data_IF_353212140896
#
_entry.id   IF_353212140896
#
_cell.length_a   1.000
_cell.length_b   1.000
_cell.length_c   1.000
_cell.angle_alpha   90.00
_cell.angle_beta   90.00
_cell.angle_gamma   90.00
#
_symmetry.space_group_name_H-M   'P 1'
#
loop_
_entity.id
_entity.type
_entity.pdbx_description
1 polymer ?
#
# COMPACT_ATOMS: atom_id res chain seq x y z
N UNK A 1 21.10 -10.15 17.35
CA UNK A 1 20.96 -10.14 16.17
C UNK A 1 18.79 -9.13 15.70
N UNK A 2 19.27 -8.29 14.63
CA UNK A 2 17.81 -7.44 13.99
C UNK A 2 17.37 -8.47 13.08
N UNK A 3 16.26 -8.83 13.65
CA UNK A 3 15.58 -9.23 11.80
C UNK A 3 15.67 -8.59 11.18
N UNK A 4 16.01 -9.09 9.92
CA UNK A 4 16.36 -8.68 8.71
C UNK A 4 15.22 -8.63 8.34
N UNK A 5 14.12 -7.58 7.76
CA UNK A 5 12.67 -7.03 7.34
C UNK A 5 12.66 -8.43 5.91
N UNK A 6 11.02 -8.85 6.22
CA UNK A 6 11.31 -10.25 4.56
C UNK A 6 11.22 -9.14 4.22
N UNK A 7 11.89 -9.37 2.80
CA UNK A 7 12.36 -8.92 1.99
C UNK A 7 10.80 -8.91 0.64
N UNK A 8 10.34 -7.65 0.11
CA UNK A 8 8.87 -7.14 -0.80
C UNK A 8 9.43 -8.34 -1.56
N UNK A 9 8.47 -9.65 -2.31
CA UNK A 9 8.77 -10.46 -3.19
C UNK A 9 7.13 -10.39 -4.53
N UNK A 10 7.63 -10.32 -5.64
CA UNK A 10 6.99 -9.87 -6.67
C UNK A 10 7.09 -11.71 -7.38
N UNK A 11 5.99 -12.14 -7.58
CA UNK A 11 5.99 -13.62 -8.42
C UNK A 11 4.97 -13.09 -9.94
N UNK A 12 5.03 -13.03 -11.19
CA UNK A 12 4.57 -13.22 -12.04
C UNK A 12 3.92 -14.97 -12.73
N UNK A 13 3.28 -14.89 -12.26
CA UNK A 13 2.14 -16.41 -12.81
C UNK A 13 2.34 -16.72 -14.30
N UNK A 14 2.65 -17.36 -14.69
CA UNK A 14 2.31 -18.36 -16.46
C UNK A 14 1.39 -17.46 -16.95
N UNK A 15 -0.11 -16.92 -16.08
CA UNK A 15 -1.04 -16.53 -16.68
C UNK A 15 -0.40 -15.09 -16.65
N UNK A 16 0.33 -14.36 -16.37
CA UNK A 16 0.36 -12.99 -16.53
C UNK A 16 -0.16 -11.98 -15.20
N UNK A 17 -0.27 -12.68 -14.13
CA UNK A 17 -1.26 -12.24 -13.01
C UNK A 17 0.53 -11.63 -12.03
N UNK A 18 0.53 -10.57 -11.93
CA UNK A 18 1.81 -9.79 -10.86
C UNK A 18 0.99 -10.40 -9.44
N UNK A 19 1.60 -11.03 -8.61
CA UNK A 19 1.61 -11.38 -7.47
C UNK A 19 2.69 -11.31 -6.32
N UNK A 20 2.09 -10.05 -5.22
CA UNK A 20 2.96 -9.58 -4.56
C UNK A 20 2.34 -9.76 -2.76
N UNK A 21 4.06 -10.41 -2.42
CA UNK A 21 3.93 -10.50 -0.60
C UNK A 21 4.95 -10.08 -0.21
N UNK A 22 5.11 -9.88 1.49
CA UNK A 22 5.82 -9.48 2.20
C UNK A 22 6.01 -7.51 2.48
N UNK A 23 6.74 -7.08 3.21
CA UNK A 23 6.78 -5.81 3.98
C UNK A 23 6.13 -4.73 2.84
N UNK A 24 5.22 -4.14 3.22
CA UNK A 24 4.47 -3.06 2.42
C UNK A 24 5.05 -1.48 2.69
N UNK A 25 6.26 -1.49 3.11
CA UNK A 25 6.62 -0.27 4.32
C UNK A 25 6.84 0.95 3.08
N UNK A 26 7.26 0.59 1.82
CA UNK A 26 6.71 1.76 0.35
C UNK A 26 5.61 1.92 -0.17
N UNK A 27 4.54 1.18 0.60
CA UNK A 27 3.29 0.94 0.01
C UNK A 27 3.15 0.35 -1.23
N UNK A 28 4.20 -0.38 -1.86
CA UNK A 28 4.43 -1.54 -2.98
C UNK A 28 3.34 -1.93 -3.61
N UNK A 29 2.76 -2.65 -2.27
CA UNK A 29 1.20 -3.32 -2.20
C UNK A 29 -0.33 -2.95 -2.33
N UNK A 30 -0.22 -1.17 -2.39
CA UNK A 30 -1.19 -0.36 -2.45
C UNK A 30 -2.33 -1.05 -1.69
N UNK A 31 -2.04 -1.50 -0.60
CA UNK A 31 -3.54 -2.48 0.11
C UNK A 31 -3.41 -1.26 1.94
N UNK A 32 -4.05 -0.96 2.09
CA UNK A 32 -4.38 -0.73 3.66
C UNK A 32 -3.63 -1.44 4.52
N UNK A 33 -2.41 -1.27 5.15
CA UNK A 33 -2.49 -1.71 6.26
C UNK A 33 -2.65 -1.02 7.56
N UNK A 34 -3.05 -2.35 8.60
CA UNK A 34 -3.62 -1.58 9.72
C UNK A 34 -2.68 -1.41 10.18
N UNK A 35 -2.81 -0.45 10.60
CA UNK A 35 -1.46 -0.11 12.11
C UNK A 35 -1.16 -0.95 13.01
N UNK A 36 0.18 -1.63 12.74
CA UNK A 36 0.87 -2.80 13.66
C UNK A 36 0.69 -2.42 14.95
N UNK A 37 -0.31 -3.15 16.01
CA UNK A 37 -0.15 -3.08 17.14
C UNK A 37 1.58 -2.49 17.85
N UNK A 38 1.63 -1.60 17.93
CA UNK A 38 2.79 -1.07 19.17
C UNK A 38 2.96 -1.64 20.59
N UNK A 39 4.26 -2.79 20.28
CA UNK A 39 4.80 -3.32 21.34
C UNK A 39 5.40 -1.84 21.86
N UNK A 40 5.03 -2.13 23.37
CA UNK A 40 5.58 -1.19 24.09
C UNK A 40 7.09 -1.21 24.37
N UNK A 41 7.96 -0.24 23.98
CA UNK A 41 9.00 0.00 25.85
C UNK A 41 9.73 1.62 24.88
N UNK A 42 9.82 2.35 25.77
CA UNK A 42 10.61 3.42 25.88
C UNK A 42 11.62 3.20 27.20
N UNK A 43 12.65 3.10 27.54
CA UNK A 43 13.00 4.79 27.56
C UNK A 43 14.69 5.10 26.78
N UNK A 44 15.12 6.22 26.54
CA UNK A 44 15.42 7.37 27.62
C UNK A 44 16.75 8.17 26.87
N UNK A 45 16.07 9.54 27.39
CA UNK A 45 16.67 10.45 27.09
C UNK A 45 18.21 10.89 27.62
N UNK A 46 18.92 11.10 27.03
CA UNK A 46 20.20 12.11 27.27
C UNK A 46 20.79 13.00 26.40
N UNK A 47 21.74 14.04 26.90
CA UNK A 47 21.63 15.17 26.35
C UNK A 47 23.53 15.06 25.55
N UNK A 48 23.71 15.76 24.39
CA UNK A 48 24.55 17.08 24.64
C UNK A 48 24.59 17.84 23.11
N UNK A 49 25.03 19.01 23.36
CA UNK A 49 25.26 20.46 22.33
C UNK A 49 26.45 19.83 21.53
N UNK A 50 26.41 20.17 20.34
CA UNK A 50 27.30 21.54 20.05
C UNK A 50 26.82 22.56 19.30
N UNK A 51 27.38 23.53 19.03
CA UNK A 51 27.38 24.97 18.17
C UNK A 51 28.22 24.66 17.19
N UNK A 52 28.20 25.54 15.61
CA UNK A 52 27.80 27.07 16.38
C UNK A 52 27.24 27.34 14.49
N UNK A 53 27.01 28.63 14.30
CA UNK A 53 27.20 29.88 13.74
C UNK A 53 26.51 29.67 12.23
N UNK A 54 25.60 30.34 11.85
CA UNK A 54 25.18 31.28 10.84
C UNK A 54 26.53 31.96 10.18
N UNK A 55 26.77 32.73 9.08
CA UNK A 55 25.90 34.04 8.52
C UNK A 55 25.31 34.24 7.24
N UNK A 56 24.40 35.27 7.13
CA UNK A 56 24.24 35.82 6.42
C UNK A 56 24.22 36.24 4.92
N UNK A 57 23.34 35.68 3.66
CA UNK A 57 22.67 36.83 3.34
C UNK A 57 23.42 37.57 2.16
N UNK A 58 23.66 36.87 1.13
CA UNK A 58 24.23 38.07 0.01
C UNK A 58 22.58 37.81 -0.87
N UNK A 59 22.52 39.09 -1.70
CA UNK A 59 20.74 39.63 -2.44
C UNK A 59 21.40 38.98 -3.93
N UNK A 60 20.29 38.09 -4.63
CA UNK A 60 20.09 37.90 -5.87
C UNK A 60 19.09 38.59 -6.66
N UNK A 61 19.19 39.57 -7.50
CA UNK A 61 18.34 40.19 -8.45
C UNK A 61 17.33 39.40 -9.80
N UNK A 62 16.45 39.63 -9.97
CA UNK A 62 16.01 38.59 -10.54
C UNK A 62 16.62 38.47 -11.88
N UNK A 63 16.44 37.15 -12.73
CA UNK A 63 16.20 37.06 -14.12
C UNK A 63 15.26 35.69 -14.55
N UNK A 64 14.58 36.22 -15.11
CA UNK A 64 13.20 35.29 -15.53
C UNK A 64 13.84 34.90 -17.02
N UNK A 65 14.51 33.26 -17.13
CA UNK A 65 14.68 32.91 -18.03
C UNK A 65 13.88 30.98 -18.50
N UNK A 66 12.98 31.33 -19.00
CA UNK A 66 12.03 29.77 -19.18
C UNK A 66 13.32 29.21 -19.55
N UNK A 67 13.64 28.51 -19.25
CA UNK A 67 14.18 27.10 -19.15
C UNK A 67 13.45 26.13 -19.01
N UNK A 68 12.56 25.71 -20.30
CA UNK A 68 12.07 24.16 -20.11
C UNK A 68 13.16 23.05 -20.16
N UNK A 69 13.65 23.06 -19.08
CA UNK A 69 14.41 21.51 -18.36
C UNK A 69 13.33 21.04 -17.84
N UNK A 70 13.84 19.40 -18.56
CA UNK A 70 12.84 18.22 -17.63
C UNK A 70 12.79 18.56 -16.46
N UNK A 71 11.48 18.56 -15.96
CA UNK A 71 11.47 19.22 -14.91
C UNK A 71 11.30 17.88 -13.56
N UNK A 72 12.68 18.13 -12.77
CA UNK A 72 12.90 16.34 -11.72
C UNK A 72 12.42 16.76 -10.63
N UNK A 73 11.81 16.08 -10.48
CA UNK A 73 11.10 15.16 -9.27
C UNK A 73 11.90 16.22 -7.81
N UNK A 74 10.87 17.11 -7.42
CA UNK A 74 11.71 17.68 -5.98
C UNK A 74 12.03 17.12 -4.73
N UNK A 75 12.55 17.94 -3.97
CA UNK A 75 12.88 17.01 -2.80
C UNK A 75 11.16 17.14 -2.48
N UNK A 76 11.32 16.29 -1.20
CA UNK A 76 10.22 15.91 -0.06
C UNK A 76 10.19 16.68 1.02
N UNK A 77 9.61 18.00 1.23
CA UNK A 77 9.61 18.60 2.44
C UNK A 77 8.83 19.35 2.77
N UNK A 78 8.27 20.50 3.71
CA UNK A 78 7.54 20.82 4.74
C UNK A 78 7.01 22.29 3.56
N UNK A 79 8.18 22.40 3.03
CA UNK A 79 7.91 23.89 1.86
C UNK A 79 7.49 23.75 0.71
N UNK A 80 6.68 22.19 -0.15
CA UNK A 80 5.65 22.19 -1.06
C UNK A 80 5.00 22.29 -0.72
N UNK A 81 4.06 22.81 -1.90
CA UNK A 81 2.49 22.85 -2.29
C UNK A 81 1.79 21.85 -1.90
N UNK A 82 0.52 21.49 -1.83
CA UNK A 82 -0.36 19.98 -1.72
C UNK A 82 -0.67 20.44 -3.31
N UNK A 83 -0.29 21.19 -4.38
CA UNK A 83 -0.73 21.11 -5.54
C UNK A 83 0.68 20.25 -5.82
N UNK A 84 2.10 20.83 -5.70
CA UNK A 84 3.15 20.71 -5.95
C UNK A 84 3.12 18.87 -5.76
N UNK A 85 3.52 17.88 -4.54
CA UNK A 85 2.59 17.04 -3.73
C UNK A 85 2.25 16.18 -4.42
N UNK A 86 0.84 16.48 -5.20
CA UNK A 86 0.56 15.99 -5.70
C UNK A 86 0.67 15.50 -7.56
N UNK A 87 1.67 16.86 -7.73
CA UNK A 87 2.25 16.43 -9.55
C UNK A 87 3.44 14.71 -9.09
N UNK A 88 3.49 14.60 -8.35
CA UNK A 88 4.82 13.41 -8.19
C UNK A 88 4.21 12.11 -7.50
N UNK A 89 4.68 10.90 -8.30
CA UNK A 89 4.65 9.49 -7.30
C UNK A 89 5.61 9.64 -5.94
N UNK A 90 4.95 9.58 -4.71
CA UNK A 90 5.53 9.34 -3.48
C UNK A 90 5.03 7.96 -3.02
N UNK A 91 6.04 7.25 -2.29
CA UNK A 91 6.21 6.08 -1.50
C UNK A 91 5.17 6.36 -0.47
N UNK A 92 4.78 5.54 0.73
CA UNK A 92 3.99 5.52 1.81
C UNK A 92 5.44 5.90 2.98
N UNK A 93 6.57 5.17 2.61
CA UNK A 93 8.08 5.88 3.29
C UNK A 93 8.40 7.15 3.69
N UNK A 94 8.07 7.76 2.10
CA UNK A 94 8.76 9.20 2.36
C UNK A 94 7.25 9.78 2.91
N UNK A 95 6.19 9.46 2.52
CA UNK A 95 4.85 10.31 2.70
C UNK A 95 4.87 10.24 4.43
N UNK A 96 5.09 9.09 5.04
CA UNK A 96 5.26 8.78 5.99
C UNK A 96 6.48 9.82 7.38
N UNK A 97 7.31 9.53 6.42
CA UNK A 97 8.58 10.56 6.97
C UNK A 97 8.22 12.00 7.25
N UNK A 98 7.41 12.56 6.15
CA UNK A 98 7.18 13.94 6.32
C UNK A 98 5.94 14.04 6.93
N UNK A 99 4.80 13.00 7.17
CA UNK A 99 4.08 13.55 8.11
C UNK A 99 4.06 13.26 9.17
N UNK A 100 5.88 12.87 9.83
CA UNK A 100 6.19 13.02 11.30
C UNK A 100 6.88 14.34 11.26
N UNK A 101 7.11 14.74 10.37
CA UNK A 101 7.91 15.69 10.43
C UNK A 101 6.61 17.19 10.71
N UNK A 102 5.84 17.56 9.96
CA UNK A 102 4.97 18.15 10.09
C UNK A 102 3.77 17.51 11.28
N UNK A 103 3.90 16.72 11.80
CA UNK A 103 3.08 16.60 12.96
C UNK A 103 1.66 16.21 12.64
N UNK A 104 1.56 15.43 11.92
CA UNK A 104 0.20 15.39 10.73
C UNK A 104 0.22 13.65 10.84
N UNK A 105 -1.37 13.42 10.91
CA UNK A 105 -1.69 11.67 11.49
C UNK A 105 -1.03 10.83 10.27
N UNK A 106 -0.59 10.04 10.67
CA UNK A 106 0.00 8.65 9.42
C UNK A 106 -1.74 7.89 9.44
N UNK A 107 -2.80 7.43 9.78
CA UNK A 107 -3.51 6.61 10.00
C UNK A 107 -3.98 6.70 8.55
N UNK A 108 -5.01 5.85 8.06
CA UNK A 108 -5.34 5.63 7.07
C UNK A 108 -4.12 4.99 5.60
N UNK A 109 -4.65 4.93 4.67
CA UNK A 109 -3.88 4.21 3.75
C UNK A 109 -3.40 5.21 3.29
N UNK A 110 -2.32 5.31 2.03
CA UNK A 110 -1.61 6.25 1.28
C UNK A 110 -2.39 7.27 0.64
N UNK A 111 -3.73 6.90 -0.23
CA UNK A 111 -4.50 8.01 -0.94
C UNK A 111 -4.79 9.45 0.64
N UNK A 112 -5.22 8.18 1.85
CA UNK A 112 -5.64 9.43 2.99
C UNK A 112 -4.54 10.41 3.43
N UNK A 113 -3.26 9.20 3.61
CA UNK A 113 -2.11 10.31 4.14
C UNK A 113 -1.65 11.31 3.29
N UNK A 114 -1.91 11.18 1.74
CA UNK A 114 -1.23 12.26 0.71
C UNK A 114 -2.44 13.25 0.66
N UNK A 115 -3.34 13.12 1.03
CA UNK A 115 -4.89 14.13 0.85
C UNK A 115 -4.37 14.39 2.29
N UNK A 116 -4.29 14.14 3.33
CA UNK A 116 -4.06 14.96 4.53
C UNK A 116 -2.79 15.75 4.40
N UNK A 117 -1.62 15.02 4.20
CA UNK A 117 -0.53 15.90 3.75
C UNK A 117 -0.34 17.36 2.88
N UNK A 118 -1.41 17.07 1.91
CA UNK A 118 -1.95 18.47 1.47
C UNK A 118 -2.28 19.17 1.67
N UNK A 119 -3.78 18.88 2.19
CA UNK A 119 -4.23 19.84 3.13
C UNK A 119 -3.05 20.58 4.09
N UNK A 120 -2.83 20.26 5.01
CA UNK A 120 -1.52 20.54 6.04
C UNK A 120 -0.32 21.06 5.14
N UNK A 121 -0.18 20.85 4.23
CA UNK A 121 1.12 21.94 3.52
C UNK A 121 0.76 22.96 2.85
N UNK A 122 -1.09 23.20 2.25
CA UNK A 122 -1.85 24.35 2.28
C UNK A 122 -2.31 25.15 2.82
N UNK A 123 -1.85 24.76 4.45
CA UNK A 123 -2.05 25.59 5.72
C UNK A 123 -3.57 25.09 6.22
N UNK A 124 -4.19 24.06 5.42
CA UNK A 124 -5.42 23.85 5.77
C UNK A 124 -5.67 22.55 6.76
N UNK A 125 -6.89 22.72 7.42
CA UNK A 125 -6.68 22.04 8.82
C UNK A 125 -6.44 20.28 8.10
N UNK A 126 -6.39 19.33 8.04
CA UNK A 126 -6.64 18.01 7.68
C UNK A 126 -7.68 17.56 8.37
N UNK A 127 -8.17 16.71 7.43
CA UNK A 127 -9.49 15.95 7.79
C UNK A 127 -9.30 15.11 9.44
N UNK A 128 -10.21 14.88 10.06
CA UNK A 128 -9.76 14.03 11.31
C UNK A 128 -9.54 12.52 10.74
N UNK A 129 -8.44 11.59 11.37
CA UNK A 129 -8.32 10.56 11.31
C UNK A 129 -9.94 9.37 11.40
N UNK A 130 -10.10 8.77 10.36
CA UNK A 130 -11.43 8.30 10.51
C UNK A 130 -11.33 7.13 11.63
N UNK A 131 -11.96 6.89 13.10
CA UNK A 131 -12.35 6.33 14.08
C UNK A 131 -12.05 4.99 13.54
N UNK A 132 -10.99 3.96 14.38
CA UNK A 132 -10.65 2.91 13.66
C UNK A 132 -11.93 2.15 14.41
N UNK A 133 -12.75 1.66 13.62
CA UNK A 133 -14.03 0.58 14.08
C UNK A 133 -13.46 -0.82 14.76
N UNK A 134 -13.29 -1.15 16.04
CA UNK A 134 -13.20 -1.87 16.05
C UNK A 134 -14.11 -3.42 15.72
N UNK A 135 -13.48 -4.46 15.04
CA UNK A 135 -14.82 -5.61 14.51
C UNK A 135 -15.08 -6.35 15.87
N UNK A 136 -15.95 -6.77 16.26
CA UNK A 136 -16.68 -7.14 17.67
C UNK A 136 -17.22 -8.20 17.14
N UNK A 137 -17.17 -8.53 15.48
CA UNK A 137 -17.98 -9.76 15.46
C UNK A 137 -17.23 -11.62 15.50
N UNK A 138 -18.02 -12.37 16.73
CA UNK A 138 -17.69 -13.89 16.29
C UNK A 138 -16.65 -13.89 15.03
N UNK A 139 -15.99 -14.97 15.32
CA UNK A 139 -15.23 -15.51 14.58
C UNK A 139 -15.18 -16.88 14.72
N UNK A 140 -15.35 -17.88 13.65
CA UNK A 140 -15.25 -19.38 13.63
C UNK A 140 -13.54 -19.67 14.09
N UNK A 141 -13.74 -20.59 15.37
CA UNK A 141 -13.19 -21.67 15.79
C UNK A 141 -12.84 -23.11 15.24
N UNK A 142 -11.86 -23.69 15.23
CA UNK A 142 -11.72 -25.08 14.87
C UNK A 142 -12.09 -25.94 16.16
N UNK A 143 -12.90 -26.86 15.89
CA UNK A 143 -12.92 -27.68 14.32
C UNK A 143 -14.14 -27.06 13.40
N UNK A 144 -14.06 -26.59 12.46
CA UNK A 144 -15.07 -26.33 11.21
C UNK A 144 -15.15 -27.55 10.38
N UNK A 145 -16.16 -27.64 9.89
CA UNK A 145 -16.68 -28.81 8.69
C UNK A 145 -17.25 -27.90 8.00
N UNK A 146 -17.73 -28.89 6.67
CA UNK A 146 -18.86 -28.49 5.09
C UNK A 146 -20.08 -27.37 5.73
N UNK A 147 -21.09 -28.15 7.12
CA UNK A 147 -22.18 -27.54 7.23
C UNK A 147 -22.12 -26.31 8.37
N UNK A 148 -20.60 -25.68 8.78
CA UNK A 148 -20.41 -24.70 9.55
C UNK A 148 -20.75 -23.43 8.79
N UNK A 149 -21.79 -22.64 9.29
CA UNK A 149 -22.24 -21.46 9.20
C UNK A 149 -20.87 -20.40 9.21
N UNK A 150 -21.31 -19.38 7.94
CA UNK A 150 -20.07 -18.32 8.19
C UNK A 150 -20.93 -17.00 9.18
N UNK A 151 -20.73 -16.51 10.17
CA UNK A 151 -21.24 -15.22 10.77
C UNK A 151 -21.19 -14.23 10.03
N UNK A 152 -21.80 -12.96 11.02
CA UNK A 152 -21.62 -11.80 10.15
C UNK A 152 -20.06 -11.21 10.31
N UNK A 153 -19.59 -10.88 10.05
CA UNK A 153 -18.01 -10.09 10.11
C UNK A 153 -17.10 -11.27 9.77
N UNK A 154 -16.93 -12.37 9.85
CA UNK A 154 -16.66 -13.51 9.58
C UNK A 154 -14.92 -12.80 8.27
N UNK A 155 -13.99 -13.00 9.18
CA UNK A 155 -12.54 -12.75 8.30
C UNK A 155 -11.45 -13.79 7.79
N UNK A 156 -11.37 -13.81 6.56
CA UNK A 156 -10.42 -14.85 6.20
C UNK A 156 -9.08 -15.18 7.07
N UNK A 157 -9.75 -15.93 8.01
CA UNK A 157 -8.72 -16.26 9.47
C UNK A 157 -8.37 -17.54 8.83
N UNK A 158 -6.86 -18.06 9.52
CA UNK A 158 -5.84 -19.38 9.50
C UNK A 158 -6.82 -20.28 9.44
N UNK A 159 -7.89 -20.71 10.56
CA UNK A 159 -8.84 -21.45 10.49
C UNK A 159 -9.65 -21.84 9.11
N UNK A 160 -10.25 -20.59 8.40
CA UNK A 160 -10.99 -20.79 7.02
C UNK A 160 -9.95 -20.94 6.24
N UNK A 161 -8.40 -20.54 6.37
CA UNK A 161 -7.16 -21.09 5.09
C UNK A 161 -7.52 -23.05 5.43
N UNK A 162 -7.02 -23.19 6.62
CA UNK A 162 -6.76 -24.68 6.73
C UNK A 162 -7.41 -25.46 6.58
N UNK A 163 -9.11 -25.35 6.51
CA UNK A 163 -10.19 -25.79 6.51
C UNK A 163 -10.18 -25.73 5.09
N UNK A 164 -10.19 -24.89 3.95
CA UNK A 164 -10.14 -24.36 2.37
C UNK A 164 -8.82 -25.29 1.68
N UNK A 165 -7.77 -25.38 2.43
CA UNK A 165 -6.51 -26.16 2.10
C UNK A 165 -6.84 -27.40 2.07
N UNK A 166 -7.29 -27.78 3.08
CA UNK A 166 -8.14 -29.50 3.27
C UNK A 166 -8.72 -30.05 2.21
N UNK A 167 -10.05 -28.87 2.04
CA UNK A 167 -10.72 -29.82 1.16
C UNK A 167 -10.42 -29.40 -0.05
N UNK A 168 -10.12 -28.35 -0.49
CA UNK A 168 -9.57 -27.87 -2.07
C UNK A 168 -8.28 -28.37 -2.46
N UNK A 169 -7.39 -28.83 -1.83
CA UNK A 169 -5.78 -28.59 -1.79
C UNK A 169 -4.96 -27.25 -1.70
N UNK A 170 -3.87 -27.62 -2.64
CA UNK A 170 -2.67 -26.42 -2.37
C UNK A 170 -3.01 -25.59 -2.96
N UNK A 171 -3.58 -25.45 -3.75
CA UNK A 171 -3.74 -24.18 -5.19
C UNK A 171 -4.74 -23.21 -4.53
N UNK A 172 -5.51 -23.50 -3.22
CA UNK A 172 -6.49 -22.78 -2.57
C UNK A 172 -5.57 -21.45 -2.30
N UNK A 173 -5.95 -20.34 -2.04
CA UNK A 173 -5.83 -18.97 -1.92
C UNK A 173 -7.32 -18.32 -1.96
N UNK A 174 -7.33 -17.28 -0.90
CA UNK A 174 -8.14 -16.32 -0.79
C UNK A 174 -7.67 -15.27 -2.06
N UNK A 175 -8.71 -15.38 -3.11
CA UNK A 175 -8.63 -14.40 -3.89
C UNK A 175 -10.26 -13.21 -3.92
N UNK A 176 -10.14 -12.32 -4.92
CA UNK A 176 -10.95 -11.10 -4.32
C UNK A 176 -12.30 -11.93 -4.29
N UNK A 177 -13.49 -12.92 -4.95
CA UNK A 177 -14.00 -13.96 -4.87
C UNK A 177 -14.49 -14.31 -3.59
N UNK A 178 -13.43 -15.05 -2.82
CA UNK A 178 -13.30 -15.77 -1.53
C UNK A 178 -13.20 -14.88 -0.65
N UNK A 179 -13.03 -13.59 -0.60
CA UNK A 179 -12.90 -12.51 0.44
C UNK A 179 -14.21 -12.31 0.63
N UNK A 180 -15.14 -11.56 -0.88
CA UNK A 180 -16.23 -11.54 -0.81
C UNK A 180 -17.26 -11.90 -0.44
N UNK A 181 -17.52 -13.32 -0.71
CA UNK A 181 -17.76 -14.22 -0.79
C UNK A 181 -18.28 -14.21 1.18
N UNK A 182 -16.99 -14.85 1.90
CA UNK A 182 -16.62 -14.28 3.78
C UNK A 182 -17.13 -13.21 4.15
N UNK A 183 -17.14 -12.50 3.47
CA UNK A 183 -17.42 -10.97 4.05
C UNK A 183 -18.90 -10.78 4.18
N UNK A 184 -19.49 -10.81 2.72
CA UNK A 184 -21.26 -10.70 2.41
C UNK A 184 -22.02 -11.52 2.57
N UNK A 185 -21.75 -12.66 2.85
CA UNK A 185 -22.47 -14.44 2.54
C UNK A 185 -22.34 -14.83 3.99
N UNK A 186 -22.97 -13.87 5.00
CA UNK A 186 -23.48 -14.35 6.38
C UNK A 186 -24.41 -15.07 6.42
N UNK A 187 -24.43 -16.54 7.11
CA UNK A 187 -25.27 -17.69 7.18
C UNK A 187 -25.12 -18.94 5.59
N UNK A 188 -24.57 -18.42 4.94
CA UNK A 188 -24.17 -19.55 4.24
C UNK A 188 -22.90 -20.35 5.08
N UNK A 189 -23.33 -21.18 4.60
CA UNK A 189 -21.71 -22.64 4.85
C UNK A 189 -20.71 -22.39 4.15
N UNK A 190 -19.92 -23.47 4.73
CA UNK A 190 -18.43 -23.35 4.28
C UNK A 190 -18.53 -24.57 3.11
N UNK A 191 -19.30 -25.33 3.05
CA UNK A 191 -19.53 -26.38 1.76
C UNK A 191 -20.32 -25.22 0.69
N UNK A 192 -20.99 -24.47 0.60
CA UNK A 192 -21.24 -23.33 -0.43
C UNK A 192 -19.88 -22.53 -0.16
N UNK A 193 -19.27 -22.01 0.02
CA UNK A 193 -17.96 -21.09 0.44
C UNK A 193 -17.15 -22.24 -0.83
N UNK A 194 -16.89 -23.77 -0.53
CA UNK A 194 -16.00 -24.27 -1.90
C UNK A 194 -16.70 -24.57 -3.01
N UNK A 195 -18.46 -24.38 -2.94
CA UNK A 195 -18.72 -24.81 -4.77
C UNK A 195 -18.62 -23.02 -4.75
N UNK A 196 -18.73 -22.48 -4.02
CA UNK A 196 -18.79 -20.58 -5.12
C UNK A 196 -17.26 -20.57 -5.42
N UNK A 197 -16.03 -21.49 -4.57
CA UNK A 197 -14.61 -21.28 -5.14
C UNK A 197 -14.51 -22.25 -6.53
N UNK A 198 -15.00 -23.01 -6.60
CA UNK A 198 -14.91 -23.94 -7.97
C UNK A 198 -16.05 -23.25 -8.91
N UNK A 199 -17.09 -22.48 -8.79
CA UNK A 199 -17.82 -21.75 -9.66
C UNK A 199 -16.70 -20.59 -10.63
N UNK A 200 -16.04 -20.23 -8.99
CA UNK A 200 -15.25 -18.89 -9.90
C UNK A 200 -13.99 -19.26 -10.60
N UNK A 201 -13.69 -20.45 -10.56
CA UNK A 201 -11.79 -20.80 -10.95
C UNK A 201 -11.76 -19.96 -12.29
N UNK A 202 -12.52 -20.13 -13.61
CA UNK A 202 -12.45 -20.02 -14.62
C UNK A 202 -12.00 -18.47 -14.90
N UNK A 203 -13.44 -17.57 -13.83
CA UNK A 203 -12.96 -15.79 -14.22
C UNK A 203 -12.02 -15.62 -13.56
N UNK A 204 -11.75 -16.06 -12.42
CA UNK A 204 -10.31 -15.72 -11.42
C UNK A 204 -8.96 -16.22 -12.19
N UNK A 205 -9.38 -16.91 -13.20
CA UNK A 205 -8.04 -17.29 -14.12
C UNK A 205 -7.70 -16.14 -14.99
N UNK A 206 -9.02 -15.53 -15.60
CA UNK A 206 -8.71 -14.38 -16.45
C UNK A 206 -7.94 -12.89 -15.54
N UNK A 207 -6.92 -12.37 -16.66
CA UNK A 207 -6.79 -11.10 -16.44
C UNK A 207 -7.19 -10.32 -15.75
N UNK A 208 -7.68 -9.84 -14.28
CA UNK A 208 -8.50 -8.71 -13.59
C UNK A 208 -7.62 -7.59 -14.08
N UNK A 209 -7.77 -7.28 -14.47
CA UNK A 209 -7.31 -5.29 -14.06
C UNK A 209 -6.70 -5.11 -12.82
N UNK A 210 -5.59 -4.26 -12.91
CA UNK A 210 -4.71 -4.19 -11.44
C UNK A 210 -5.44 -2.37 -11.26
N UNK A 211 -6.58 -2.37 -9.78
CA UNK A 211 -7.32 -1.27 -10.03
C UNK A 211 -5.51 -0.04 -9.16
N UNK A 212 -6.46 1.21 -9.56
CA UNK A 212 -5.60 2.33 -9.48
C UNK A 212 -4.46 2.10 -8.43
N UNK A 213 -5.31 2.31 -7.28
CA UNK A 213 -4.49 2.12 -6.31
C UNK A 213 -2.80 1.15 -5.80
N UNK A 214 -2.88 0.43 -7.20
CA UNK A 214 -1.80 -0.74 -7.29
C UNK A 214 -0.91 -0.04 -8.11
N UNK A 215 -0.42 1.25 -8.36
CA UNK A 215 0.24 1.82 -9.37
C UNK A 215 1.65 0.99 -10.03
N UNK A 216 2.13 0.67 -8.52
CA UNK A 216 3.72 0.00 -8.71
C UNK A 216 3.38 -1.35 -9.57
N UNK A 217 2.44 -1.70 -9.07
CA UNK A 217 2.17 -3.52 -9.82
C UNK A 217 1.92 -3.32 -11.14
N UNK A 218 0.82 -2.83 -11.29
CA UNK A 218 0.57 -2.31 -13.13
C UNK A 218 1.39 -2.03 -13.49
N UNK A 219 2.36 -0.94 -13.06
CA UNK A 219 3.62 -0.38 -13.80
C UNK A 219 4.73 -2.17 -14.34
N UNK A 220 4.18 -2.42 -13.22
CA UNK A 220 5.58 -3.75 -13.23
C UNK A 220 4.88 -4.82 -13.97
N UNK A 221 3.82 -5.18 -13.97
CA UNK A 221 2.97 -5.62 -15.23
C UNK A 221 2.91 -5.64 -16.47
N UNK A 222 3.40 -4.26 -16.87
CA UNK A 222 2.90 -3.89 -18.05
C UNK A 222 5.14 -3.59 -18.61
N UNK A 223 5.70 -3.49 -17.61
CA UNK A 223 7.13 -3.20 -18.02
C UNK A 223 7.01 -5.49 -18.47
N UNK A 224 6.97 -5.89 -17.63
CA UNK A 224 6.94 -7.67 -18.19
C UNK A 224 6.74 -7.70 -18.86
N UNK A 225 5.54 -7.16 -19.44
CA UNK A 225 4.72 -7.29 -20.80
C UNK A 225 5.64 -6.97 -21.85
N UNK A 226 6.05 -6.17 -21.87
CA UNK A 226 6.84 -5.65 -22.70
C UNK A 226 8.50 -6.02 -22.47
N UNK A 227 9.06 -6.70 -20.88
CA UNK A 227 10.57 -7.43 -21.34
C UNK A 227 10.43 -8.53 -20.75
N UNK A 228 9.67 -9.84 -21.34
CA UNK A 228 9.71 -10.86 -20.64
C UNK A 228 10.79 -11.42 -19.90
N UNK A 229 12.18 -10.84 -20.54
CA UNK A 229 13.37 -11.64 -20.06
C UNK A 229 14.45 -10.38 -19.31
N UNK A 230 13.25 -9.40 -19.26
CA UNK A 230 13.62 -8.50 -18.05
C UNK A 230 13.83 -8.98 -16.54
N UNK A 231 15.03 -8.51 -16.16
CA UNK A 231 15.04 -9.29 -14.34
C UNK A 231 14.37 -7.64 -13.80
N UNK A 232 14.07 -8.01 -12.28
CA UNK A 232 13.42 -7.64 -11.48
C UNK A 232 14.13 -6.00 -10.92
N UNK A 233 15.54 -6.29 -10.87
CA UNK A 233 16.75 -4.92 -11.01
C UNK A 233 16.15 -3.94 -11.62
N UNK A 234 16.24 -4.02 -13.04
CA UNK A 234 15.67 -3.45 -14.13
C UNK A 234 14.39 -2.76 -14.42
N UNK A 235 13.46 -3.57 -13.82
CA UNK A 235 11.86 -3.66 -13.75
C UNK A 235 11.85 -2.59 -13.13
N UNK A 236 12.60 -2.16 -11.62
CA UNK A 236 12.99 -1.17 -10.41
C UNK A 236 13.78 -0.26 -10.57
N UNK A 237 14.66 -0.44 -11.68
CA UNK A 237 14.96 0.58 -12.14
C UNK A 237 14.43 1.55 -13.25
N UNK A 238 13.34 1.00 -14.32
CA UNK A 238 12.39 1.37 -14.94
C UNK A 238 11.74 2.03 -14.26
N UNK A 239 10.60 1.72 -12.65
CA UNK A 239 10.16 2.17 -11.80
C UNK A 239 10.60 3.58 -11.48
N UNK A 240 11.94 3.37 -11.08
CA UNK A 240 12.73 4.79 -10.51
C UNK A 240 12.44 5.74 -11.05
N UNK A 241 12.94 5.55 -12.60
CA UNK A 241 13.12 6.27 -13.86
C UNK A 241 11.63 6.92 -14.24
N UNK A 242 10.35 6.17 -14.27
CA UNK A 242 8.69 6.49 -14.44
C UNK A 242 8.52 7.39 -13.21
N UNK A 243 8.53 7.43 -12.01
CA UNK A 243 8.18 7.87 -11.16
C UNK A 243 9.21 9.27 -10.80
N UNK A 244 10.19 9.57 -11.03
CA UNK A 244 10.77 10.24 -11.30
C UNK A 244 10.17 11.57 -12.57
N UNK A 245 9.13 11.37 -13.10
CA UNK A 245 8.59 11.95 -13.82
C UNK A 245 7.25 13.11 -13.61
N UNK A 246 7.22 14.22 -13.59
CA UNK A 246 5.61 14.65 -13.31
C UNK A 246 4.47 14.39 -13.88
N UNK A 247 3.39 13.80 -13.16
CA UNK A 247 1.80 13.87 -13.43
C UNK A 247 1.29 15.26 -14.40
N UNK A 248 0.95 14.65 -15.19
CA UNK A 248 -0.17 15.60 -15.68
C UNK A 248 -0.77 16.29 -15.31
N UNK A 249 -1.28 17.77 -14.70
CA UNK A 249 -2.38 17.92 -14.03
C UNK A 249 -3.76 18.12 -13.98
N UNK A 250 -4.37 16.78 -14.42
CA UNK A 250 -5.25 16.08 -14.54
C UNK A 250 -5.94 15.11 -14.55
N UNK A 251 -7.16 14.66 -13.99
CA UNK A 251 -8.14 13.45 -13.68
C UNK A 251 -7.98 13.36 -12.24
N UNK A 252 -8.50 14.12 -11.07
CA UNK A 252 -9.03 13.45 -10.12
C UNK A 252 -10.77 13.37 -10.40
#
# INVERSE_FOLDING_TARGET
MKPVPCAHVLALTAAGTVKSWGANAGGQLGVDTPAAHRSHDSPDRSTRRCGTELPRRDTYHGDMSSNAGAEARPELSATLSGNELARWYWTLAELTVLAREIGVSRSGGKVALTQRLRAALDGVAPAAAPPRTRSTGHQLAAPVNGSTVIPEGQRCSQVLREYFRREIGPSFHFDAYMRAFVTESAGRTLADAIAHWHATRQTAAQLQEIGAQFELNRFLRDWHAEHPAGSRTEALAAWRAHRGRPRSPSAW
#
